data_IF_860390566821
#
_entry.id   IF_860390566821
#
_cell.length_a   1.000
_cell.length_b   1.000
_cell.length_c   1.000
_cell.angle_alpha   90.00
_cell.angle_beta   90.00
_cell.angle_gamma   90.00
#
_symmetry.space_group_name_H-M   'P 1'
#
loop_
_entity.id
_entity.type
_entity.pdbx_description
1 polymer ?
#
# COMPACT_ATOMS: atom_id res chain seq x y z
N UNK A 1 -19.55 -1.39 1.74
CA UNK A 1 -18.88 -1.18 0.36
C UNK A 1 -18.98 -2.01 -0.71
N UNK A 2 -18.60 -1.33 -1.78
CA UNK A 2 -18.65 -2.76 -2.80
C UNK A 2 -16.83 -2.75 -3.61
N UNK A 3 -16.20 -4.13 -3.64
CA UNK A 3 -15.10 -4.07 -4.27
C UNK A 3 -15.04 -3.64 -5.70
N UNK A 4 -14.67 -2.74 -6.51
CA UNK A 4 -14.62 -2.19 -7.56
C UNK A 4 -13.12 -3.03 -8.00
N UNK A 5 -13.26 -2.62 -9.57
CA UNK A 5 -11.31 -2.25 -10.30
C UNK A 5 -10.93 -1.02 -10.08
N UNK A 6 -9.52 -1.15 -9.85
CA UNK A 6 -9.10 0.33 -9.87
C UNK A 6 -9.17 1.04 -11.61
N UNK A 7 -8.92 2.35 -11.40
CA UNK A 7 -9.89 3.00 -12.74
C UNK A 7 -8.41 3.13 -13.83
N UNK A 8 -7.28 3.15 -12.91
CA UNK A 8 -6.33 3.06 -13.99
C UNK A 8 -4.93 2.76 -13.81
N UNK A 9 -3.96 1.95 -14.97
CA UNK A 9 -2.77 1.77 -14.31
C UNK A 9 -2.27 2.31 -13.09
N UNK A 10 -1.99 3.92 -13.38
CA UNK A 10 -1.06 4.86 -12.64
C UNK A 10 -1.81 4.80 -11.18
N UNK A 11 -2.93 4.70 -11.19
CA UNK A 11 -3.38 4.49 -9.64
C UNK A 11 -3.04 3.18 -9.25
N UNK A 12 -3.22 2.00 -10.25
CA UNK A 12 -2.59 0.59 -9.16
C UNK A 12 -0.81 0.54 -8.62
N UNK A 13 -0.14 1.94 -9.56
CA UNK A 13 1.13 2.32 -8.66
C UNK A 13 1.21 2.90 -7.53
N UNK A 14 0.21 3.21 -7.07
CA UNK A 14 0.13 4.16 -5.72
C UNK A 14 0.02 3.34 -4.81
N UNK A 15 -0.15 2.05 -4.73
CA UNK A 15 -0.52 1.17 -3.32
C UNK A 15 -1.90 1.35 -2.72
N UNK A 16 -2.67 2.90 -3.29
CA UNK A 16 -3.75 3.10 -2.44
C UNK A 16 -5.33 2.22 -3.07
N UNK A 17 -5.97 1.98 -2.05
CA UNK A 17 -7.57 1.99 -2.67
C UNK A 17 -7.95 3.15 -2.81
N UNK A 18 -8.88 3.48 -4.10
CA UNK A 18 -9.32 4.19 -4.79
C UNK A 18 -10.81 4.37 -4.35
N UNK A 19 -11.05 5.41 -3.95
CA UNK A 19 -12.56 5.85 -3.67
C UNK A 19 -13.08 7.22 -4.16
N UNK A 20 -14.25 6.75 -4.13
CA UNK A 20 -14.85 8.70 -4.25
C UNK A 20 -14.76 9.56 -3.30
N UNK A 21 -14.72 11.00 -3.74
CA UNK A 21 -14.15 11.90 -2.58
C UNK A 21 -15.91 12.21 -1.96
N UNK A 22 -16.60 11.63 -2.44
CA UNK A 22 -17.85 11.72 -1.98
C UNK A 22 -18.02 10.75 -0.42
N UNK A 23 -17.17 10.07 -0.66
CA UNK A 23 -17.27 9.04 0.60
C UNK A 23 -15.86 8.85 1.84
N UNK A 24 -15.06 9.84 1.33
CA UNK A 24 -13.70 9.35 1.87
C UNK A 24 -12.86 10.67 1.29
N UNK A 25 -11.88 10.84 1.85
CA UNK A 25 -10.87 12.04 2.08
C UNK A 25 -9.23 11.44 1.21
N UNK A 26 -8.42 11.43 0.56
CA UNK A 26 -6.80 10.93 -0.01
C UNK A 26 -6.81 11.08 1.68
N UNK A 27 -5.69 10.06 1.67
CA UNK A 27 -4.40 10.34 2.60
C UNK A 27 -5.19 9.64 3.67
N UNK A 28 -6.95 9.26 4.02
CA UNK A 28 -7.01 8.60 5.65
C UNK A 28 -6.66 7.36 5.35
N UNK A 29 -6.51 6.45 6.19
CA UNK A 29 -6.90 5.24 6.33
C UNK A 29 -7.95 4.50 6.22
N UNK A 30 -8.09 2.87 5.95
CA UNK A 30 -9.40 2.36 6.19
C UNK A 30 -8.98 0.74 7.11
N UNK A 31 -9.56 0.08 7.59
CA UNK A 31 -9.63 -1.64 7.53
C UNK A 31 -10.78 -2.18 6.63
N UNK A 32 -10.13 -2.96 5.89
CA UNK A 32 -11.66 -3.87 4.82
C UNK A 32 -11.65 -4.99 5.32
N UNK A 33 -12.48 -5.76 5.75
CA UNK A 33 -13.06 -6.71 6.76
C UNK A 33 -13.49 -7.22 5.65
N UNK A 34 -12.91 -8.76 4.95
CA UNK A 34 -13.70 -9.59 3.78
C UNK A 34 -14.25 -11.14 4.86
N UNK A 35 -14.00 -11.25 5.81
CA UNK A 35 -14.68 -12.38 6.84
C UNK A 35 -14.23 -11.61 8.10
N UNK A 36 -14.36 -12.67 9.34
CA UNK A 36 -14.21 -12.16 10.74
C UNK A 36 -13.16 -12.20 11.25
N UNK A 37 -11.99 -13.16 10.22
CA UNK A 37 -10.84 -13.25 10.68
C UNK A 37 -9.82 -12.66 9.63
N UNK A 38 -9.99 -12.19 8.73
CA UNK A 38 -9.61 -11.42 7.81
C UNK A 38 -9.73 -10.10 7.49
N UNK A 39 -9.00 -9.13 7.83
CA UNK A 39 -8.72 -7.33 8.06
C UNK A 39 -7.82 -7.05 7.29
N UNK A 40 -7.65 -6.02 6.38
CA UNK A 40 -6.35 -5.69 5.45
C UNK A 40 -6.20 -4.21 5.44
N UNK A 41 -5.55 -3.50 6.03
CA UNK A 41 -5.08 -1.84 6.05
C UNK A 41 -4.96 -1.34 4.45
N UNK A 42 -5.52 -0.52 4.70
CA UNK A 42 -5.15 0.44 3.32
C UNK A 42 -5.16 2.07 3.29
N UNK A 43 -4.30 2.72 2.96
CA UNK A 43 -4.34 4.08 2.28
C UNK A 43 -5.32 4.63 1.68
N UNK A 44 -6.00 5.41 1.50
CA UNK A 44 -7.21 5.81 0.28
C UNK A 44 -6.36 6.89 -0.27
N UNK A 45 -6.84 7.08 -1.62
CA UNK A 45 -6.85 7.52 -2.52
C UNK A 45 -8.20 7.71 -3.29
N UNK A 46 -8.33 9.35 -3.64
CA UNK A 46 -9.25 10.00 -4.78
C UNK A 46 -9.53 10.03 -5.94
N UNK A 47 -10.64 9.76 -6.11
CA UNK A 47 -10.70 9.47 -7.95
C UNK A 47 -12.26 9.58 -8.75
N UNK A 48 -12.58 10.76 -9.51
CA UNK A 48 -13.75 10.87 -9.76
C UNK A 48 -14.53 10.09 -10.42
N UNK A 49 -14.01 8.58 -11.21
CA UNK A 49 -14.38 8.09 -11.56
C UNK A 49 -14.83 6.70 -10.77
N UNK A 50 -14.25 6.15 -9.77
CA UNK A 50 -15.26 5.87 -8.65
C UNK A 50 -16.21 5.84 -8.29
N UNK A 51 -16.99 5.25 -8.04
CA UNK A 51 -18.94 5.26 -8.53
C UNK A 51 -18.75 5.57 -6.67
N UNK A 52 -19.76 6.19 -6.16
CA UNK A 52 -20.01 5.98 -4.64
C UNK A 52 -20.43 4.99 -3.88
N UNK A 53 -20.25 4.91 -2.64
CA UNK A 53 -20.40 3.57 -1.68
C UNK A 53 -19.06 2.43 -2.49
N UNK A 54 -18.24 2.11 -3.55
CA UNK A 54 -17.51 1.28 -3.93
C UNK A 54 -16.21 2.04 -3.45
N UNK A 55 -15.32 0.81 -3.67
CA UNK A 55 -13.50 1.02 -3.37
C UNK A 55 -13.33 0.24 -4.84
N UNK A 56 -11.66 0.62 -5.16
CA UNK A 56 -12.14 0.42 -6.67
C UNK A 56 -10.20 -0.03 -5.83
N UNK A 57 -9.71 -1.86 -6.10
CA UNK A 57 -8.22 -2.31 -5.69
C UNK A 57 -7.86 -2.37 -7.34
N UNK A 58 -6.58 -2.42 -6.91
CA UNK A 58 -5.74 -2.85 -8.10
C UNK A 58 -5.85 -4.71 -7.95
N UNK A 59 -5.17 -5.37 -9.26
CA UNK A 59 -4.97 -6.70 -8.81
C UNK A 59 -3.71 -7.14 -7.75
N UNK A 60 -2.60 -6.63 -7.87
CA UNK A 60 -1.98 -7.07 -6.75
C UNK A 60 -2.85 -7.37 -5.33
N UNK A 61 -3.49 -5.71 -5.02
CA UNK A 61 -4.11 -5.52 -3.94
C UNK A 61 -5.33 -6.70 -3.45
N UNK A 62 -6.27 -6.81 -4.84
CA UNK A 62 -7.22 -8.08 -4.77
C UNK A 62 -6.63 -9.45 -4.37
N UNK A 63 -5.55 -9.83 -5.51
CA UNK A 63 -4.62 -11.01 -4.76
C UNK A 63 -4.28 -11.19 -2.91
N UNK A 64 -3.98 -10.07 -2.51
CA UNK A 64 -3.25 -10.00 -1.30
C UNK A 64 -4.86 -9.90 -0.29
N UNK A 65 -5.54 -9.32 -1.04
CA UNK A 65 -6.59 -9.38 0.01
C UNK A 65 -7.75 -10.62 -0.02
N UNK A 66 -7.49 -11.30 -1.20
CA UNK A 66 -8.56 -12.16 -1.77
C UNK A 66 -10.05 -11.65 -1.77
N UNK A 67 -9.75 -10.68 -2.63
CA UNK A 67 -11.36 -9.75 -2.91
C UNK A 67 -11.62 -10.49 -4.53
N UNK A 68 -12.83 -9.76 -4.59
CA UNK A 68 -13.24 -10.56 -6.16
C UNK A 68 -14.00 -9.08 -6.41
N UNK A 69 -14.26 -8.67 -7.76
CA UNK A 69 -14.85 -7.59 -7.91
C UNK A 69 -16.72 -8.14 -7.63
N UNK A 70 -17.34 -6.50 -6.94
CA UNK A 70 -18.81 -6.86 -6.54
C UNK A 70 -19.07 -7.56 -5.71
N UNK A 71 -17.97 -8.04 -5.07
CA UNK A 71 -17.91 -8.49 -3.40
C UNK A 71 -17.88 -7.38 -2.37
N UNK A 72 -19.18 -7.38 -1.78
CA UNK A 72 -19.94 -6.71 -0.77
C UNK A 72 -18.73 -6.74 0.49
N UNK A 73 -17.82 -5.89 0.85
CA UNK A 73 -16.80 -5.71 1.87
C UNK A 73 -17.35 -4.68 3.15
N UNK A 74 -16.85 -4.58 4.39
CA UNK A 74 -17.18 -3.63 5.53
C UNK A 74 -15.66 -2.77 5.25
N UNK A 75 -15.97 -1.23 5.35
CA UNK A 75 -15.07 -0.61 5.34
C UNK A 75 -15.09 0.21 6.64
N UNK A 76 -14.10 0.60 7.50
CA UNK A 76 -14.05 1.35 8.72
C UNK A 76 -12.84 2.56 8.58
N UNK A 77 -12.98 3.54 9.00
CA UNK A 77 -11.97 4.17 9.28
C UNK A 77 -10.93 3.93 10.18
N UNK A 78 -9.95 3.98 9.86
CA UNK A 78 -8.29 3.27 10.50
C UNK A 78 -7.36 4.55 11.16
N UNK A 79 -7.11 4.53 12.25
CA UNK A 79 -5.78 5.69 12.51
C UNK A 79 -4.88 5.02 13.22
N UNK A 80 -3.84 5.21 13.08
CA UNK A 80 -2.63 4.71 13.42
C UNK A 80 -2.14 5.57 14.82
N UNK A 81 -1.28 4.58 15.56
CA UNK A 81 -1.05 5.11 16.92
C UNK A 81 0.55 5.85 16.26
N UNK A 82 0.68 6.74 16.36
CA UNK A 82 2.08 7.39 15.32
C UNK A 82 3.34 7.11 16.05
N UNK A 83 2.98 7.03 17.47
CA UNK A 83 4.25 6.63 18.84
C UNK A 83 4.66 4.86 18.49
N UNK A 84 3.96 4.48 18.20
CA UNK A 84 3.73 2.86 18.10
C UNK A 84 4.47 1.68 16.57
N UNK A 85 2.83 2.91 15.39
CA UNK A 85 2.98 2.52 14.36
C UNK A 85 3.87 2.85 13.40
N UNK A 86 4.38 3.76 13.36
CA UNK A 86 5.62 4.73 12.23
C UNK A 86 6.73 3.40 12.11
N UNK A 87 6.69 3.00 10.91
CA UNK A 87 8.18 2.22 10.26
C UNK A 87 9.35 2.83 10.40
N UNK A 88 9.93 2.00 11.40
CA UNK A 88 11.43 2.56 11.45
C UNK A 88 11.92 1.89 10.38
N UNK A 89 11.61 0.16 10.08
CA UNK A 89 12.35 -0.29 9.48
C UNK A 89 11.14 -1.29 8.41
N UNK A 90 11.49 -1.74 7.54
CA UNK A 90 10.52 -2.68 6.47
C UNK A 90 11.89 -3.18 5.69
N UNK A 91 11.52 -4.87 5.87
CA UNK A 91 12.74 -6.10 4.90
C UNK A 91 11.19 -6.14 3.59
N UNK A 92 12.27 -5.79 2.17
CA UNK A 92 11.32 -5.90 1.06
C UNK A 92 11.96 -6.91 0.04
N UNK A 93 11.30 -8.06 -0.10
CA UNK A 93 11.24 -9.16 -1.40
C UNK A 93 10.85 -8.60 -2.54
N UNK A 94 11.49 -8.34 -3.62
CA UNK A 94 11.46 -8.07 -4.81
C UNK A 94 12.12 -9.01 -6.10
N UNK A 95 10.88 -8.55 -6.93
CA UNK A 95 11.16 -9.51 -8.46
C UNK A 95 10.73 -8.82 -9.41
N UNK A 96 11.06 -8.71 -10.50
CA UNK A 96 10.79 -8.11 -12.19
C UNK A 96 9.01 -8.70 -11.85
N UNK A 97 7.89 -7.58 -11.94
CA UNK A 97 7.09 -8.21 -12.21
C UNK A 97 6.93 -9.16 -13.98
N UNK A 98 6.94 -8.12 -14.51
CA UNK A 98 7.19 -9.13 -16.41
C UNK A 98 8.53 -9.96 -16.67
N UNK A 99 8.49 -11.29 -16.87
CA UNK A 99 9.64 -12.36 -17.20
C UNK A 99 9.89 -11.36 -18.57
N UNK A 100 9.29 -10.75 -19.29
CA UNK A 100 9.64 -9.71 -20.76
C UNK A 100 10.80 -9.00 -20.63
N UNK A 101 10.64 -8.12 -19.45
CA UNK A 101 11.42 -7.11 -19.03
C UNK A 101 12.46 -7.56 -18.29
N UNK A 102 12.45 -8.53 -18.11
CA UNK A 102 13.70 -9.14 -16.68
C UNK A 102 15.17 -9.00 -18.06
N UNK A 103 16.45 -7.84 -16.93
CA UNK A 103 17.57 -7.97 -17.53
C UNK A 103 18.79 -8.25 -16.75
N UNK A 104 19.98 -7.97 -16.75
CA UNK A 104 21.04 -8.46 -15.67
C UNK A 104 21.72 -6.72 -15.73
N UNK A 105 20.85 -5.37 -15.94
CA UNK A 105 21.80 -4.44 -15.57
C UNK A 105 21.51 -4.38 -13.85
N UNK A 106 22.45 -3.54 -13.25
CA UNK A 106 22.99 -3.31 -11.89
C UNK A 106 21.60 -1.94 -11.62
N UNK A 107 21.04 -2.24 -10.09
CA UNK A 107 19.80 -1.70 -9.57
C UNK A 107 20.81 -1.25 -8.43
N UNK A 108 20.57 -0.20 -7.92
CA UNK A 108 21.14 0.91 -6.80
C UNK A 108 19.77 1.09 -5.70
N UNK A 109 20.10 -0.01 -4.83
CA UNK A 109 19.36 0.03 -3.10
C UNK A 109 19.21 1.37 -2.85
N UNK A 110 19.67 1.91 -3.18
CA UNK A 110 19.42 3.28 -1.98
C UNK A 110 18.75 4.51 -2.95
N UNK A 111 18.99 4.32 -4.39
CA UNK A 111 18.44 5.55 -5.25
C UNK A 111 16.64 4.81 -5.13
N UNK A 112 16.76 3.32 -5.03
CA UNK A 112 15.14 2.64 -4.95
C UNK A 112 14.37 2.51 -3.49
N UNK A 113 15.47 2.57 -2.73
CA UNK A 113 14.32 3.10 -1.14
C UNK A 113 14.72 4.53 -1.36
N UNK A 114 15.16 5.31 -1.67
CA UNK A 114 14.65 6.69 -1.89
C UNK A 114 13.24 7.02 -2.56
N UNK A 115 13.76 6.58 -3.49
CA UNK A 115 12.21 6.78 -4.44
C UNK A 115 11.13 6.09 -4.05
N UNK A 116 11.13 4.80 -3.64
CA UNK A 116 10.13 4.17 -2.70
C UNK A 116 9.69 5.09 -1.42
N UNK A 117 10.49 5.88 -0.75
CA UNK A 117 9.67 6.44 0.52
C UNK A 117 9.24 7.92 0.08
N UNK A 118 9.84 8.33 -1.10
CA UNK A 118 8.87 9.47 -1.53
C UNK A 118 7.90 9.34 -2.46
N UNK A 119 7.70 7.93 -3.37
CA UNK A 119 6.19 7.50 -3.71
C UNK A 119 5.22 6.92 -2.37
N UNK A 120 5.52 6.46 -1.39
CA UNK A 120 4.90 5.92 -0.40
C UNK A 120 5.16 6.35 0.71
N UNK A 121 5.54 7.71 1.09
CA UNK A 121 5.30 8.16 2.33
C UNK A 121 3.97 8.34 3.01
N UNK A 122 3.45 8.38 3.82
CA UNK A 122 1.93 8.24 5.04
C UNK A 122 1.47 6.99 4.55
N UNK A 123 1.78 6.08 3.91
CA UNK A 123 1.50 5.15 3.27
C UNK A 123 1.19 4.09 4.43
N UNK A 124 0.22 3.10 4.20
CA UNK A 124 0.33 1.92 5.32
C UNK A 124 0.52 0.66 4.69
N UNK A 125 1.60 -0.32 5.38
CA UNK A 125 1.96 -1.54 5.09
C UNK A 125 1.70 -2.60 5.56
N UNK A 126 2.18 -3.75 5.54
CA UNK A 126 1.18 -5.23 6.37
C UNK A 126 2.16 -6.03 5.76
N UNK A 127 2.94 -6.75 6.83
CA UNK A 127 3.90 -8.10 6.36
C UNK A 127 2.98 -9.00 5.72
N UNK A 128 3.59 -9.36 4.81
CA UNK A 128 2.77 -10.32 3.61
C UNK A 128 2.03 -9.21 2.41
N UNK A 129 2.08 -8.30 2.65
CA UNK A 129 1.99 -7.34 1.51
C UNK A 129 2.08 -7.37 0.19
N UNK A 130 1.14 -7.43 -0.82
CA UNK A 130 2.15 -7.52 -2.56
C UNK A 130 1.78 -6.03 -2.69
N UNK A 131 2.53 -5.43 -3.70
CA UNK A 131 2.16 -4.51 -4.31
C UNK A 131 3.20 -4.34 -5.69
N UNK A 132 3.15 -3.44 -6.38
CA UNK A 132 4.19 -2.76 -7.53
C UNK A 132 4.40 -1.72 -7.65
N UNK A 133 6.17 -1.57 -7.47
CA UNK A 133 6.35 -0.75 -7.81
C UNK A 133 7.62 -0.16 -9.12
N UNK A 134 7.22 0.88 -9.66
CA UNK A 134 7.91 1.72 -11.04
C UNK A 134 9.52 2.13 -10.55
N UNK A 135 10.47 1.68 -11.20
CA UNK A 135 11.45 2.14 -10.75
C UNK A 135 12.62 1.94 -12.55
N UNK A 136 13.25 3.59 -12.92
CA UNK A 136 13.23 3.25 -14.39
C UNK A 136 12.92 3.02 -14.78
N UNK A 137 11.60 3.09 -15.38
CA UNK A 137 10.57 2.29 -16.34
C UNK A 137 10.34 0.90 -16.21
N UNK A 138 10.91 0.25 -14.99
CA UNK A 138 10.35 -1.23 -14.95
C UNK A 138 9.96 -1.37 -14.00
N UNK A 139 8.94 -2.38 -14.07
CA UNK A 139 7.90 -2.87 -13.10
C UNK A 139 8.86 -3.61 -12.02
N UNK A 140 8.72 -4.17 -10.92
CA UNK A 140 9.05 -4.66 -9.59
C UNK A 140 7.73 -4.91 -8.99
N UNK A 141 7.54 -6.54 -8.85
CA UNK A 141 6.71 -7.45 -8.00
C UNK A 141 7.29 -6.71 -6.52
N UNK A 142 6.68 -6.43 -5.44
CA UNK A 142 7.06 -6.50 -4.38
C UNK A 142 5.97 -7.00 -3.26
N UNK A 143 6.88 -7.52 -1.81
CA UNK A 143 6.43 -8.33 -1.05
C UNK A 143 6.80 -8.01 0.01
N UNK A 144 6.46 -7.30 1.12
CA UNK A 144 6.51 -7.19 2.44
C UNK A 144 7.12 -7.63 3.47
N UNK A 145 8.08 -8.53 3.76
CA UNK A 145 8.64 -9.27 4.49
C UNK A 145 8.56 -9.40 6.26
N UNK A 146 8.99 -7.90 6.34
CA UNK A 146 9.37 -7.53 7.94
C UNK A 146 8.89 -6.28 7.51
N UNK A 147 8.39 -5.99 9.41
CA UNK A 147 8.25 -4.16 9.38
C UNK A 147 8.47 -4.26 11.09
N UNK A 148 9.58 -3.42 11.63
CA UNK A 148 9.51 -3.29 12.60
C UNK A 148 9.47 -1.75 12.89
N UNK A 149 9.04 -1.28 14.07
CA UNK A 149 8.55 0.47 14.20
C UNK A 149 9.26 1.00 14.81
N UNK A 150 9.47 2.54 14.60
CA UNK A 150 10.43 3.11 15.07
C UNK A 150 10.66 3.56 16.45
N UNK A 151 11.82 3.32 17.11
CA UNK A 151 12.13 3.51 18.30
C UNK A 151 11.50 4.89 18.99
N UNK A 152 10.60 4.82 20.04
CA UNK A 152 10.13 5.73 20.47
C UNK A 152 10.58 6.99 21.17
N UNK A 153 11.95 6.56 21.44
CA UNK A 153 12.77 7.72 21.98
C UNK A 153 13.80 8.49 21.09
N UNK A 154 13.68 8.26 19.55
CA UNK A 154 13.88 9.04 18.36
C UNK A 154 13.29 10.36 18.48
N UNK A 155 11.69 9.76 18.36
CA UNK A 155 10.59 10.87 18.39
C UNK A 155 10.60 11.71 19.67
N UNK A 156 11.14 11.45 20.87
CA UNK A 156 11.56 12.08 21.69
C UNK A 156 12.59 13.01 22.16
N UNK A 157 13.44 13.47 20.99
CA UNK A 157 14.75 14.42 21.34
C UNK A 157 15.82 13.82 22.13
N UNK A 158 15.67 12.28 22.83
CA UNK A 158 16.48 12.09 23.97
C UNK A 158 18.04 11.88 23.45
N UNK A 159 19.19 11.95 23.35
CA UNK A 159 20.33 11.32 23.31
C UNK A 159 20.34 10.04 23.59
N UNK A 160 20.69 8.99 22.91
CA UNK A 160 21.06 7.64 23.30
C UNK A 160 22.15 7.94 24.37
N UNK A 161 21.82 7.18 25.33
CA UNK A 161 22.76 6.62 26.04
C UNK A 161 23.43 5.82 26.07
#
# INVERSE_FOLDING_TARGET
>A
MQAARCPTDELSLTNCAVVNEKDFQSGQHVIVRTSPNHRYTFTLKTHPSVVPGSIAFSLPQRKWAGLSIGQEIEVSLYTFDKAKQCIGTMTIEIDFLQKKSIDSNPYDTDKMAAEFIQQFNNQAFSVGQQLVFSFNEKLFGLLVKDIEAMDPSILKGEPAT
#
